data_IF_659320844548
#
_entry.id   IF_659320844548
#
_cell.length_a   1.000
_cell.length_b   1.000
_cell.length_c   1.000
_cell.angle_alpha   90.00
_cell.angle_beta   90.00
_cell.angle_gamma   90.00
#
_symmetry.space_group_name_H-M   'P 1'
#
loop_
_entity.id
_entity.type
_entity.pdbx_description
1 polymer ?
#
# COMPACT_ATOMS: atom_id res chain seq x y z
N UNK A 1 -19.00 -3.57 4.85
CA UNK A 1 -18.22 -4.33 4.99
C UNK A 1 -16.45 -3.85 5.60
N UNK A 2 -16.38 -3.68 6.80
CA UNK A 2 -15.62 -2.95 7.33
C UNK A 2 -14.40 -3.94 7.95
N UNK A 3 -13.43 -4.63 7.06
CA UNK A 3 -12.39 -5.55 8.11
C UNK A 3 -11.45 -4.85 9.11
N UNK A 4 -11.95 -4.89 9.88
CA UNK A 4 -11.29 -3.84 10.88
C UNK A 4 -9.72 -3.76 10.95
N UNK A 5 -9.12 -5.19 10.62
CA UNK A 5 -7.87 -4.72 11.12
C UNK A 5 -7.04 -4.72 9.58
N UNK A 6 -7.42 -4.63 8.42
CA UNK A 6 -6.71 -4.78 7.13
C UNK A 6 -6.50 -2.69 7.44
N UNK A 7 -5.30 -2.64 6.82
CA UNK A 7 -4.91 -1.12 6.73
C UNK A 7 -4.46 -1.25 4.84
N UNK A 8 -4.57 -0.31 4.32
CA UNK A 8 -4.24 -0.08 3.18
C UNK A 8 -3.34 1.20 3.54
N UNK A 9 -1.96 1.24 2.90
CA UNK A 9 -1.12 2.01 2.95
C UNK A 9 -0.94 2.84 1.43
N UNK A 10 -0.65 3.82 1.37
CA UNK A 10 -0.08 4.25 -0.19
C UNK A 10 1.09 5.66 -0.09
N UNK A 11 1.97 4.83 -0.78
CA UNK A 11 3.14 5.67 -0.54
C UNK A 11 3.32 6.32 -2.61
N UNK A 12 3.27 7.52 -2.25
CA UNK A 12 3.44 8.32 -3.51
C UNK A 12 4.88 8.71 -4.01
N UNK A 13 5.82 8.58 -3.96
CA UNK A 13 6.60 9.46 -4.94
C UNK A 13 6.79 9.70 -6.45
N UNK A 14 8.00 10.68 -6.60
CA UNK A 14 7.84 11.17 -8.05
C UNK A 14 7.36 9.89 -8.79
N UNK A 15 8.26 8.90 -8.81
CA UNK A 15 8.27 7.83 -10.72
C UNK A 15 7.99 6.63 -9.79
N UNK A 16 7.33 6.62 -8.66
CA UNK A 16 6.49 5.55 -8.23
C UNK A 16 5.69 5.42 -6.79
N UNK A 17 4.21 4.90 -7.13
CA UNK A 17 3.34 4.60 -6.48
C UNK A 17 3.30 2.95 -5.62
N UNK A 18 3.58 3.30 -4.33
CA UNK A 18 3.59 2.01 -3.80
C UNK A 18 2.57 1.76 -2.88
N UNK A 19 1.90 1.03 -3.50
CA UNK A 19 0.55 0.12 -2.21
C UNK A 19 0.87 -1.19 -1.88
N UNK A 20 0.67 -0.80 -0.43
CA UNK A 20 0.70 -1.67 0.53
C UNK A 20 -0.77 -2.19 1.41
N UNK A 21 -1.04 -3.36 1.25
CA UNK A 21 -2.42 -3.81 1.91
C UNK A 21 -1.12 -4.99 3.34
N UNK A 22 -1.54 -4.11 4.52
CA UNK A 22 -1.11 -4.57 6.12
C UNK A 22 -2.08 -5.42 7.02
N UNK A 23 -1.99 -6.23 7.36
CA UNK A 23 -3.19 -6.53 8.55
C UNK A 23 -2.18 -6.58 9.46
N UNK A 24 -2.89 -5.69 10.21
CA UNK A 24 -2.52 -5.02 11.83
C UNK A 24 -3.47 -6.28 12.32
N UNK A 25 -2.46 -6.77 13.00
CA UNK A 25 -3.35 -7.59 14.77
C UNK A 25 -2.86 -6.51 16.03
N UNK A 26 -3.22 -7.33 17.47
CA UNK A 26 -2.78 -6.55 18.33
C UNK A 26 -0.87 -5.91 18.90
N UNK A 27 -0.71 -7.15 18.05
CA UNK A 27 0.77 -7.10 18.33
C UNK A 27 1.79 -7.75 17.12
N UNK A 28 0.93 -7.66 16.31
CA UNK A 28 1.57 -7.91 14.56
C UNK A 28 1.02 -6.95 13.88
N UNK A 29 2.07 -7.01 12.52
CA UNK A 29 1.85 -6.39 11.50
C UNK A 29 2.22 -7.27 10.10
N UNK A 30 1.86 -7.79 9.32
CA UNK A 30 1.58 -8.77 8.42
C UNK A 30 1.40 -8.21 7.17
N UNK A 31 2.59 -7.81 6.40
CA UNK A 31 2.40 -7.71 5.15
C UNK A 31 1.70 -8.76 3.88
N UNK A 32 0.50 -8.71 3.81
CA UNK A 32 -0.20 -10.11 3.15
C UNK A 32 0.37 -9.44 1.40
N UNK A 33 0.28 -8.31 1.14
CA UNK A 33 0.51 -7.69 0.06
C UNK A 33 0.94 -6.35 -0.43
N UNK A 34 2.00 -6.18 -1.66
CA UNK A 34 2.74 -4.84 -2.12
C UNK A 34 2.31 -5.23 -3.41
N UNK A 35 1.86 -3.67 -4.08
CA UNK A 35 2.18 -3.26 -5.38
C UNK A 35 3.22 -2.54 -5.69
N UNK A 36 4.03 -2.64 -6.40
CA UNK A 36 4.59 -1.22 -7.32
C UNK A 36 4.13 -0.94 -8.22
N UNK A 37 3.48 0.15 -8.99
CA UNK A 37 3.12 1.01 -9.65
C UNK A 37 4.26 2.03 -10.17
N UNK A 38 4.65 1.86 -11.26
CA UNK A 38 5.65 2.90 -12.09
C UNK A 38 5.00 4.02 -12.08
N UNK A 39 4.91 5.54 -12.09
CA UNK A 39 4.73 6.57 -11.90
C UNK A 39 5.41 7.11 -12.78
N UNK A 40 4.83 7.11 -14.19
CA UNK A 40 5.62 7.63 -15.59
C UNK A 40 6.07 8.62 -15.55
N UNK A 41 7.11 9.45 -15.77
CA UNK A 41 7.21 10.91 -15.08
C UNK A 41 6.98 11.83 -16.48
N UNK A 42 5.87 11.60 -17.41
CA UNK A 42 5.31 11.72 -18.43
C UNK A 42 3.53 11.86 -19.01
N UNK A 43 2.99 12.21 -17.81
CA UNK A 43 1.53 12.81 -17.86
C UNK A 43 2.16 14.43 -18.38
N UNK A 44 2.22 14.32 -19.92
CA UNK A 44 1.95 15.46 -20.23
C UNK A 44 0.89 17.03 -19.69
#
# INVERSE_FOLDING_TARGET
MAFKNWQIGLHLQQQEAVAVAIWRSAKECLLHRWWRLPLENDII
#
